data_IF_212287168791
#
_entry.id   IF_212287168791
#
_cell.length_a   1.000
_cell.length_b   1.000
_cell.length_c   1.000
_cell.angle_alpha   90.00
_cell.angle_beta   90.00
_cell.angle_gamma   90.00
#
_symmetry.space_group_name_H-M   'P 1'
#
loop_
_entity.id
_entity.type
_entity.pdbx_description
1 polymer ?
#
# COMPACT_ATOMS: atom_id res chain seq x y z
N UNK A 1 6.75 31.01 1.51
CA UNK A 1 6.91 29.76 2.49
C UNK A 1 6.53 30.11 4.11
N UNK A 2 4.82 29.78 3.83
CA UNK A 2 4.37 29.68 5.04
C UNK A 2 6.22 28.83 6.40
N UNK A 3 6.02 28.90 7.17
CA UNK A 3 7.27 28.41 8.43
C UNK A 3 6.31 27.01 8.43
N UNK A 4 6.66 25.76 7.91
CA UNK A 4 6.16 24.48 8.29
C UNK A 4 6.76 24.15 9.61
N UNK A 5 5.74 24.43 10.57
CA UNK A 5 6.16 23.63 11.79
C UNK A 5 7.16 22.52 11.88
N UNK A 6 7.91 22.22 12.35
CA UNK A 6 8.84 20.79 12.44
C UNK A 6 7.80 20.42 13.36
N UNK A 7 7.19 18.74 13.17
CA UNK A 7 6.95 18.21 14.58
C UNK A 7 7.78 16.70 14.60
N UNK A 8 7.81 16.53 15.66
CA UNK A 8 8.78 14.63 15.97
C UNK A 8 7.51 13.90 15.16
N UNK A 9 7.55 12.86 14.46
CA UNK A 9 6.42 11.90 14.07
C UNK A 9 5.53 11.15 14.77
N UNK A 10 6.37 11.15 15.61
CA UNK A 10 5.71 10.59 16.84
C UNK A 10 4.33 11.29 17.98
N UNK A 11 4.48 12.40 17.05
CA UNK A 11 3.76 13.61 17.93
C UNK A 11 2.70 13.92 16.99
N UNK A 12 2.68 13.68 15.41
CA UNK A 12 1.49 13.99 14.66
C UNK A 12 0.42 12.85 15.00
N UNK A 13 -0.84 13.62 14.35
CA UNK A 13 -2.23 13.19 14.24
C UNK A 13 -3.15 13.38 13.20
N UNK A 14 -3.87 12.35 13.05
CA UNK A 14 -5.09 12.27 12.14
C UNK A 14 -5.52 14.04 11.85
N UNK A 15 -5.52 14.41 10.40
CA UNK A 15 -6.22 15.92 10.42
C UNK A 15 -4.95 16.71 10.31
N UNK A 16 -3.57 16.86 10.85
CA UNK A 16 -2.34 17.55 10.74
C UNK A 16 -1.89 17.40 9.28
N UNK A 17 -1.26 18.20 9.15
CA UNK A 17 -0.96 18.47 7.34
C UNK A 17 1.05 18.15 7.45
N UNK A 18 1.04 17.52 6.51
CA UNK A 18 1.74 17.28 6.55
C UNK A 18 2.96 17.47 5.09
N UNK A 19 3.88 18.07 4.74
CA UNK A 19 4.90 18.36 3.04
C UNK A 19 4.59 16.97 2.26
N UNK A 20 4.13 17.03 0.94
CA UNK A 20 3.98 15.56 0.21
C UNK A 20 4.29 16.23 -1.23
N UNK A 21 4.66 14.82 -1.64
CA UNK A 21 5.18 15.03 -3.65
C UNK A 21 4.31 14.10 -3.81
N UNK A 22 4.33 13.86 -5.32
CA UNK A 22 3.69 13.30 -5.98
C UNK A 22 4.38 11.87 -6.15
N UNK A 23 3.67 10.93 -6.00
CA UNK A 23 4.30 9.50 -5.91
C UNK A 23 5.21 8.96 -7.29
N UNK A 24 4.62 9.55 -8.46
CA UNK A 24 4.94 9.28 -10.28
C UNK A 24 6.48 9.84 -10.42
N UNK A 25 6.40 10.85 -9.33
CA UNK A 25 7.38 11.84 -10.18
C UNK A 25 8.37 12.57 -9.40
N UNK A 26 8.07 12.63 -7.91
CA UNK A 26 9.39 12.67 -6.68
C UNK A 26 8.79 14.16 -6.72
N UNK A 27 8.39 15.11 -7.22
CA UNK A 27 7.91 16.69 -7.38
C UNK A 27 6.76 17.21 -6.34
N UNK A 28 7.68 17.76 -5.77
CA UNK A 28 6.99 18.37 -4.16
C UNK A 28 5.64 19.02 -4.50
N UNK A 29 4.60 19.01 -3.53
CA UNK A 29 2.90 19.05 -3.64
C UNK A 29 2.08 20.10 -2.75
N UNK A 30 3.29 20.49 -1.87
CA UNK A 30 2.70 21.21 -1.04
C UNK A 30 2.10 20.33 0.32
N UNK A 31 1.48 20.92 1.14
CA UNK A 31 0.97 20.29 2.37
C UNK A 31 -0.62 19.35 2.10
N UNK A 32 -0.24 18.49 2.61
CA UNK A 32 -1.87 17.28 2.49
C UNK A 32 -2.13 16.92 4.11
N UNK A 33 -2.96 16.43 3.79
CA UNK A 33 -3.65 16.19 5.19
C UNK A 33 -3.23 14.94 5.73
N UNK A 34 -2.67 13.94 6.83
CA UNK A 34 -2.28 13.00 7.40
C UNK A 34 -4.04 12.25 7.96
N UNK A 35 -4.19 11.47 7.14
CA UNK A 35 -5.54 10.12 7.27
C UNK A 35 -5.45 9.68 8.24
N UNK A 36 -4.51 8.87 8.68
CA UNK A 36 -4.18 7.99 9.41
C UNK A 36 -2.30 8.03 9.99
N UNK A 37 -2.63 7.27 11.10
CA UNK A 37 -1.21 7.20 11.91
C UNK A 37 -1.36 5.95 12.15
N UNK A 38 0.01 5.12 11.92
CA UNK A 38 0.17 3.58 12.06
C UNK A 38 1.50 3.68 13.17
N UNK A 39 1.11 3.34 14.19
CA UNK A 39 2.59 2.86 14.80
C UNK A 39 2.80 1.02 14.73
N UNK A 40 3.71 0.29 13.71
CA UNK A 40 4.53 -0.41 13.54
C UNK A 40 5.51 -0.75 14.83
N UNK A 41 5.11 -2.44 15.13
CA UNK A 41 6.75 -2.87 16.39
C UNK A 41 7.25 -3.68 14.87
N UNK A 42 8.19 -2.97 14.43
CA UNK A 42 9.19 -3.65 13.34
C UNK A 42 10.14 -4.43 13.94
N UNK A 43 11.09 -5.26 13.19
CA UNK A 43 11.79 -6.15 13.67
C UNK A 43 13.44 -5.57 12.67
N UNK A 44 13.00 -5.42 11.12
CA UNK A 44 14.22 -5.47 10.13
C UNK A 44 14.34 -3.72 10.08
N UNK A 45 14.75 -3.62 11.60
CA UNK A 45 15.29 -2.44 11.89
C UNK A 45 16.33 -1.83 11.00
N UNK A 46 16.86 -0.89 10.66
CA UNK A 46 18.03 0.05 9.66
C UNK A 46 18.14 1.75 10.18
N UNK A 47 19.67 1.77 10.33
CA UNK A 47 20.74 3.07 10.19
C UNK A 47 20.65 3.64 8.59
N UNK A 48 20.14 4.51 7.98
CA UNK A 48 20.24 4.90 6.65
C UNK A 48 21.09 6.45 7.11
N UNK A 49 22.26 6.29 6.86
CA UNK A 49 23.36 7.40 7.03
C UNK A 49 23.40 8.43 5.37
N UNK A 50 22.51 9.81 5.53
CA UNK A 50 22.85 10.79 4.39
C UNK A 50 24.11 12.05 4.29
N UNK A 51 24.29 11.84 3.23
CA UNK A 51 25.08 13.25 3.41
C UNK A 51 24.41 14.47 2.90
N UNK A 52 24.39 15.42 3.21
CA UNK A 52 24.04 16.59 2.04
C UNK A 52 25.01 17.35 1.53
N UNK A 53 24.49 18.44 0.34
CA UNK A 53 25.37 18.67 -0.46
C UNK A 53 26.56 19.83 0.08
N UNK A 54 26.23 20.41 1.09
CA UNK A 54 27.14 21.00 2.31
C UNK A 54 28.60 19.87 3.05
N UNK A 55 28.02 18.39 3.04
CA UNK A 55 28.96 17.87 3.07
C UNK A 55 28.37 17.54 4.66
N UNK A 56 27.24 17.85 5.62
CA UNK A 56 26.72 17.05 6.58
C UNK A 56 26.40 15.95 6.78
N UNK A 57 26.44 15.09 7.86
CA UNK A 57 25.81 13.68 7.57
C UNK A 57 24.93 13.65 8.65
N UNK A 58 23.62 12.56 8.24
CA UNK A 58 22.80 12.84 9.46
C UNK A 58 22.30 11.23 8.99
N UNK A 59 21.59 10.86 10.17
CA UNK A 59 21.06 9.05 10.53
C UNK A 59 19.85 9.51 10.42
N UNK A 60 19.02 8.56 9.59
CA UNK A 60 17.62 8.21 9.91
C UNK A 60 17.29 6.58 10.17
N UNK A 61 16.40 7.04 11.52
CA UNK A 61 15.83 5.43 11.87
C UNK A 61 14.89 5.21 11.17
N UNK A 62 15.11 3.56 10.67
CA UNK A 62 13.91 3.57 9.69
C UNK A 62 14.01 2.27 9.66
N UNK A 63 13.35 1.37 8.85
CA UNK A 63 13.23 -0.40 8.05
C UNK A 63 13.59 -0.43 6.99
N UNK A 64 14.23 -1.88 6.92
CA UNK A 64 14.91 -1.90 5.37
C UNK A 64 14.32 -2.26 4.43
N UNK A 65 12.47 -2.07 4.44
CA UNK A 65 11.67 -2.18 4.00
C UNK A 65 10.90 -0.79 3.39
N UNK A 66 11.29 -0.03 4.15
CA UNK A 66 10.93 1.48 4.24
C UNK A 66 10.99 2.41 2.85
N UNK A 67 10.48 2.72 1.97
CA UNK A 67 10.62 3.27 0.60
C UNK A 67 11.26 4.49 0.37
N UNK A 68 12.05 5.20 0.01
CA UNK A 68 13.00 6.71 -0.19
C UNK A 68 12.71 6.53 -1.61
N UNK A 69 12.31 7.48 -1.95
CA UNK A 69 12.59 8.42 -3.53
C UNK A 69 13.81 8.72 -4.30
N UNK A 70 14.57 7.81 -5.12
CA UNK A 70 15.86 7.89 -5.48
C UNK A 70 15.69 8.43 -6.55
N UNK A 71 16.16 9.90 -6.87
CA UNK A 71 15.99 10.05 -8.23
C UNK A 71 17.25 10.00 -8.74
N UNK A 72 17.86 8.98 -8.70
CA UNK A 72 19.46 8.47 -9.56
C UNK A 72 18.44 7.91 -10.51
N UNK A 73 17.63 6.49 -9.76
CA UNK A 73 16.62 5.27 -10.57
C UNK A 73 15.25 6.55 -11.34
N UNK A 74 14.30 7.15 -10.40
CA UNK A 74 13.48 7.64 -10.73
C UNK A 74 12.48 6.69 -9.97
N UNK A 75 12.97 6.38 -8.81
CA UNK A 75 11.84 5.05 -8.57
C UNK A 75 11.79 5.44 -7.13
N UNK A 76 10.88 4.12 -6.53
CA UNK A 76 10.76 4.11 -4.66
C UNK A 76 11.72 2.81 -4.16
N UNK A 77 12.87 2.82 -3.95
CA UNK A 77 13.73 2.25 -3.66
C UNK A 77 13.61 1.80 -1.86
N UNK A 78 13.37 0.47 -1.31
CA UNK A 78 13.44 -0.30 -0.33
C UNK A 78 14.79 0.34 0.74
N UNK A 79 15.08 1.17 2.08
CA UNK A 79 15.91 1.51 2.32
C UNK A 79 16.97 0.84 2.44
N UNK A 80 16.78 -0.73 2.80
CA UNK A 80 18.02 -1.46 2.71
C UNK A 80 18.89 -2.38 1.13
N UNK A 81 17.91 -1.51 -0.08
CA UNK A 81 18.42 -1.70 -1.41
C UNK A 81 19.06 -0.60 -2.27
N UNK A 82 19.03 0.80 -0.90
CA UNK A 82 19.98 1.80 -1.15
C UNK A 82 21.55 1.64 -1.30
N UNK A 83 22.08 1.78 -2.40
CA UNK A 83 23.46 1.97 -2.51
C UNK A 83 24.27 3.01 -1.96
N UNK A 84 25.45 3.21 -2.25
CA UNK A 84 26.37 4.28 -1.92
C UNK A 84 26.28 5.43 -2.63
N UNK A 85 25.94 7.02 -2.57
CA UNK A 85 25.84 7.85 -3.47
C UNK A 85 24.58 7.40 -4.55
N UNK A 86 23.52 6.77 -4.10
CA UNK A 86 22.35 6.93 -4.27
C UNK A 86 21.86 8.27 -3.71
N UNK A 87 20.74 9.31 -5.16
CA UNK A 87 20.69 10.44 -4.41
C UNK A 87 19.12 10.36 -4.06
N UNK A 88 18.66 10.63 -3.08
CA UNK A 88 17.03 10.65 -2.68
C UNK A 88 16.58 12.19 -2.49
N UNK A 89 15.75 12.32 -3.15
CA UNK A 89 15.02 14.09 -3.21
C UNK A 89 14.71 14.40 -1.76
N UNK A 90 14.74 15.20 -1.80
CA UNK A 90 14.55 16.42 -0.56
C UNK A 90 13.45 17.36 -1.55
N UNK A 91 12.83 18.09 -0.45
CA UNK A 91 11.33 19.09 -0.69
C UNK A 91 11.54 20.52 -0.94
N UNK A 92 13.29 21.21 -1.29
CA UNK A 92 13.66 21.80 -2.15
C UNK A 92 14.59 21.16 -3.59
N UNK A 93 15.07 22.10 -4.34
CA UNK A 93 15.69 21.66 -5.75
C UNK A 93 16.96 21.32 -5.19
N UNK A 94 17.28 20.52 -4.61
CA UNK A 94 18.80 19.39 -4.64
C UNK A 94 18.01 18.39 -3.82
N UNK A 95 19.58 17.54 -3.76
CA UNK A 95 19.86 15.81 -3.40
C UNK A 95 20.55 16.03 -1.91
N UNK A 96 20.20 14.84 -1.55
CA UNK A 96 21.23 14.07 -0.30
C UNK A 96 21.58 12.84 -0.81
N UNK A 97 23.04 12.41 -0.68
CA UNK A 97 23.42 11.17 -1.05
C UNK A 97 23.59 10.51 0.19
N UNK A 98 23.76 9.16 -0.31
CA UNK A 98 23.09 7.73 0.64
C UNK A 98 24.79 7.55 1.28
N UNK A 99 25.30 7.45 2.31
CA UNK A 99 26.79 7.08 2.61
C UNK A 99 26.68 5.58 3.47
N UNK A 100 25.82 5.26 3.77
CA UNK A 100 25.66 3.81 4.11
C UNK A 100 23.94 3.33 4.72
N UNK A 101 24.01 1.99 4.69
CA UNK A 101 22.98 1.46 5.18
C UNK A 101 23.38 0.51 6.05
N UNK A 102 22.92 0.27 7.43
CA UNK A 102 23.08 -0.47 8.68
C UNK A 102 22.01 -1.22 9.30
N UNK A 103 21.90 -2.16 9.05
CA UNK A 103 20.90 -2.94 9.60
C UNK A 103 20.75 -2.96 11.12
N UNK A 104 20.25 -2.69 11.90
CA UNK A 104 20.27 -2.50 13.31
C UNK A 104 19.46 -3.56 14.18
N UNK A 105 20.49 -4.66 15.33
CA UNK A 105 19.64 -5.04 16.01
C UNK A 105 18.25 -5.00 16.90
N UNK A 106 17.49 -5.88 17.15
CA UNK A 106 16.00 -6.23 17.97
C UNK A 106 14.70 -5.17 17.69
N UNK A 107 14.06 -4.52 17.75
CA UNK A 107 12.67 -4.20 17.66
C UNK A 107 12.45 -2.87 18.06
N UNK A 108 11.48 -2.52 17.40
CA UNK A 108 11.31 -0.87 17.78
C UNK A 108 10.22 -0.20 17.05
N UNK A 109 9.19 0.30 17.86
CA UNK A 109 8.11 0.97 17.13
C UNK A 109 8.48 2.48 16.02
N UNK A 110 7.86 2.06 15.10
CA UNK A 110 8.22 3.11 14.23
C UNK A 110 6.86 3.44 13.57
N UNK A 111 6.61 4.72 13.24
CA UNK A 111 5.16 5.89 12.92
C UNK A 111 5.36 5.68 11.40
N UNK A 112 4.09 5.21 10.88
CA UNK A 112 4.19 5.40 9.46
C UNK A 112 2.76 6.81 9.22
N UNK A 113 2.58 7.17 8.16
CA UNK A 113 1.62 8.34 7.86
C UNK A 113 0.58 7.59 6.54
N UNK A 114 -0.34 7.65 6.36
CA UNK A 114 -1.19 8.42 5.28
C UNK A 114 -1.78 9.06 5.36
N UNK A 115 -1.09 9.73 4.05
CA UNK A 115 -1.24 11.20 3.44
C UNK A 115 -2.42 10.87 1.95
N UNK A 116 -3.14 12.03 2.46
CA UNK A 116 -4.09 12.56 1.57
C UNK A 116 -3.94 11.93 0.05
N UNK A 117 -4.15 11.00 -1.01
CA UNK A 117 -3.59 10.62 -2.09
C UNK A 117 -2.83 10.90 -2.31
N UNK A 118 -1.60 11.04 -1.84
CA UNK A 118 0.05 11.42 -2.20
C UNK A 118 0.54 9.78 -1.76
N UNK A 119 0.22 9.84 -0.47
CA UNK A 119 0.56 8.81 0.31
C UNK A 119 2.34 8.98 0.56
N UNK A 120 2.46 9.71 0.79
CA UNK A 120 4.26 10.79 0.27
C UNK A 120 4.31 11.22 1.47
N UNK A 121 5.27 11.35 2.14
CA UNK A 121 5.75 12.51 3.13
C UNK A 121 6.80 13.01 3.00
N UNK A 122 7.81 13.68 3.89
CA UNK A 122 8.76 14.13 3.67
C UNK A 122 9.54 14.03 5.37
N UNK A 123 10.31 13.28 5.89
CA UNK A 123 10.96 12.90 7.18
C UNK A 123 11.97 13.67 7.00
N UNK A 124 12.48 14.12 8.71
CA UNK A 124 14.12 14.90 8.77
C UNK A 124 14.98 13.92 8.91
N UNK A 125 15.92 13.93 8.29
CA UNK A 125 17.45 13.52 8.54
C UNK A 125 18.19 15.09 8.81
N UNK A 126 18.32 15.03 10.58
CA UNK A 126 18.74 16.62 10.72
C UNK A 126 17.82 17.15 10.39
N UNK A 127 18.69 18.55 9.28
CA UNK A 127 17.95 19.80 8.75
C UNK A 127 16.82 19.24 7.48
N UNK A 128 17.15 18.26 6.77
CA UNK A 128 16.97 18.22 5.50
C UNK A 128 16.05 17.47 5.58
N UNK A 129 15.03 17.50 4.66
CA UNK A 129 13.54 16.73 4.58
C UNK A 129 13.85 15.90 2.95
N UNK A 130 13.56 14.35 3.44
CA UNK A 130 13.80 13.19 2.64
C UNK A 130 12.53 13.00 2.30
N UNK A 131 12.06 12.61 1.16
CA UNK A 131 11.14 12.37 0.91
C UNK A 131 11.12 10.65 0.88
N UNK A 132 9.73 10.31 1.88
CA UNK A 132 9.60 8.75 1.77
C UNK A 132 7.84 8.74 1.67
N UNK A 133 8.14 7.05 0.95
CA UNK A 133 6.22 7.10 0.80
C UNK A 133 5.96 5.79 2.30
N UNK A 134 4.57 6.55 2.21
CA UNK A 134 3.70 5.55 2.76
C UNK A 134 3.24 3.91 2.46
N UNK A 135 4.56 3.29 2.52
CA UNK A 135 4.27 2.00 2.38
C UNK A 135 4.51 0.93 3.66
N UNK A 136 3.25 1.08 3.91
CA UNK A 136 3.15 -0.75 4.86
C UNK A 136 3.91 -1.70 3.69
N UNK A 137 5.26 -1.37 3.48
CA UNK A 137 5.64 -2.59 2.70
C UNK A 137 4.88 -1.74 1.20
N UNK A 138 5.05 -1.71 -0.33
CA UNK A 138 4.61 -1.71 -0.76
C UNK A 138 3.44 -2.76 -1.63
N UNK A 139 2.15 -2.19 -1.26
CA UNK A 139 1.40 -3.23 -1.58
C UNK A 139 1.51 -4.32 -2.56
N UNK A 140 1.85 -5.68 -2.88
CA UNK A 140 1.61 -6.47 -3.04
C UNK A 140 0.40 -6.70 -4.02
N UNK A 141 0.31 -5.52 -4.63
CA UNK A 141 -1.05 -5.47 -5.53
C UNK A 141 -1.20 -6.98 -6.51
N UNK A 142 -0.05 -7.82 -6.83
CA UNK A 142 -0.29 -9.44 -7.59
C UNK A 142 -1.47 -9.81 -7.09
N UNK A 143 -2.86 -10.25 -8.33
CA UNK A 143 -3.46 -11.76 -7.65
C UNK A 143 -3.16 -12.61 -6.72
N UNK A 144 -1.81 -12.95 -6.82
CA UNK A 144 -1.16 -14.09 -5.89
C UNK A 144 -0.93 -13.74 -4.53
N UNK A 145 -1.03 -12.11 -4.32
CA UNK A 145 -0.63 -12.00 -2.86
C UNK A 145 -1.68 -12.32 -1.83
N UNK A 146 -1.50 -13.36 -0.77
CA UNK A 146 -2.94 -13.51 0.20
C UNK A 146 -2.77 -12.25 1.15
N UNK A 147 -1.98 -12.04 1.42
CA UNK A 147 -1.47 -10.58 2.40
C UNK A 147 -2.30 -9.46 2.31
N UNK A 148 -2.46 -8.99 0.45
CA UNK A 148 -3.15 -8.30 0.21
C UNK A 148 -4.49 -8.45 0.07
N UNK A 149 -4.82 -9.53 -0.89
CA UNK A 149 -6.28 -10.37 -0.73
C UNK A 149 -7.16 -11.04 -0.39
N UNK A 150 -6.03 -11.66 0.73
CA UNK A 150 -6.88 -12.27 1.71
C UNK A 150 -7.37 -13.45 1.31
N UNK A 151 -8.78 -13.76 1.22
CA UNK A 151 -9.07 -15.39 0.43
C UNK A 151 -9.84 -14.95 -0.80
N UNK A 152 -9.53 -13.70 -1.34
CA UNK A 152 -10.15 -13.10 -2.15
C UNK A 152 -9.92 -14.11 -3.38
N UNK A 153 -8.48 -14.26 -4.36
CA UNK A 153 -7.99 -15.25 -5.24
C UNK A 153 -7.85 -16.57 -4.74
N UNK A 154 -7.61 -16.49 -3.76
CA UNK A 154 -7.50 -18.35 -3.40
C UNK A 154 -8.72 -18.83 -2.91
N UNK A 155 -9.86 -18.61 -2.75
CA UNK A 155 -11.07 -19.06 -2.86
C UNK A 155 -12.11 -18.56 -3.63
N UNK A 156 -12.21 -17.58 -4.64
CA UNK A 156 -12.55 -17.00 -5.11
C UNK A 156 -12.21 -16.46 -6.59
N UNK A 157 -10.73 -17.12 -6.81
CA UNK A 157 -10.16 -16.73 -8.17
C UNK A 157 -10.58 -17.80 -9.35
N UNK A 158 -10.35 -17.69 -10.41
CA UNK A 158 -10.24 -18.13 -11.89
C UNK A 158 -9.52 -19.30 -11.91
N UNK A 159 -9.87 -20.08 -12.53
CA UNK A 159 -9.41 -21.85 -12.75
C UNK A 159 -10.50 -23.47 -11.95
N UNK A 160 -9.79 -24.44 -12.76
CA UNK A 160 -10.92 -25.00 -12.78
C UNK A 160 -11.16 -26.16 -11.26
N UNK A 161 -9.83 -26.00 -10.56
CA UNK A 161 -9.53 -26.12 -9.05
C UNK A 161 -10.99 -25.50 -8.47
N UNK A 162 -10.88 -24.04 -8.24
CA UNK A 162 -11.51 -23.26 -7.30
C UNK A 162 -13.14 -23.40 -8.04
N UNK A 163 -13.25 -23.35 -9.46
CA UNK A 163 -15.03 -23.91 -10.02
C UNK A 163 -15.24 -24.97 -9.74
N UNK A 164 -14.74 -26.02 -9.43
CA UNK A 164 -15.02 -27.13 -8.78
C UNK A 164 -15.25 -27.06 -7.50
N UNK A 165 -14.65 -26.36 -6.28
CA UNK A 165 -14.53 -26.77 -4.83
C UNK A 165 -15.68 -25.49 -4.77
N UNK A 166 -15.85 -24.36 -5.33
CA UNK A 166 -17.34 -23.60 -4.93
C UNK A 166 -18.42 -24.01 -5.83
N UNK A 167 -18.25 -24.98 -6.64
CA UNK A 167 -19.59 -25.70 -6.77
C UNK A 167 -19.79 -26.48 -5.95
N UNK A 168 -19.30 -27.31 -5.30
CA UNK A 168 -19.23 -28.17 -4.39
C UNK A 168 -19.77 -27.88 -3.35
N UNK A 169 -19.42 -26.38 -3.10
CA UNK A 169 -19.73 -25.48 -1.88
C UNK A 169 -21.19 -25.15 -1.91
N UNK A 170 -22.02 -24.81 -3.21
CA UNK A 170 -22.92 -24.18 -3.40
C UNK A 170 -24.28 -25.04 -3.25
N UNK A 171 -23.45 -25.97 -3.77
CA UNK A 171 -24.52 -27.29 -3.42
C UNK A 171 -24.91 -27.88 -1.95
N UNK A 172 -23.45 -28.10 -1.16
CA UNK A 172 -23.67 -28.55 0.31
C UNK A 172 -24.30 -27.32 0.83
N UNK A 173 -24.28 -26.14 0.84
CA UNK A 173 -24.91 -24.86 1.61
C UNK A 173 -25.80 -24.37 1.17
N UNK A 174 -26.87 -25.10 0.17
CA UNK A 174 -27.34 -24.79 -0.97
C UNK A 174 -27.55 -23.23 -0.98
N UNK A 175 -26.43 -22.15 -1.04
CA UNK A 175 -26.11 -20.67 -1.24
C UNK A 175 -24.77 -20.94 -2.71
N UNK A 176 -25.43 -19.83 -3.14
CA UNK A 176 -25.05 -19.13 -4.32
C UNK A 176 -23.05 -18.88 -3.76
N UNK A 177 -22.16 -18.93 -5.12
CA UNK A 177 -20.72 -18.93 -4.55
C UNK A 177 -20.32 -18.31 -6.26
N UNK A 178 -19.81 -16.82 -5.68
CA UNK A 178 -19.19 -16.21 -6.91
C UNK A 178 -17.78 -16.54 -7.15
N UNK A 179 -17.39 -15.96 -8.29
CA UNK A 179 -15.87 -16.34 -8.78
C UNK A 179 -15.22 -15.82 -9.77
N UNK A 180 -14.27 -14.96 -9.42
CA UNK A 180 -13.67 -13.79 -10.30
C UNK A 180 -12.74 -14.75 -11.95
N UNK A 181 -13.06 -14.79 -12.92
CA UNK A 181 -13.42 -15.52 -14.12
C UNK A 181 -11.54 -14.89 -14.95
N UNK A 182 -10.92 -14.03 -14.41
CA UNK A 182 -9.32 -13.00 -14.53
C UNK A 182 -8.72 -12.54 -13.44
N UNK A 183 -8.09 -13.60 -12.20
CA UNK A 183 -7.60 -13.17 -11.25
C UNK A 183 -6.78 -11.42 -11.58
N UNK A 184 -5.86 -11.00 -12.58
CA UNK A 184 -5.51 -10.36 -12.71
C UNK A 184 -6.11 -8.95 -13.53
N UNK A 185 -6.86 -9.01 -14.00
CA UNK A 185 -8.03 -7.98 -14.57
C UNK A 185 -9.14 -7.83 -12.95
N UNK A 186 -9.22 -8.61 -12.51
CA UNK A 186 -9.91 -8.46 -10.93
C UNK A 186 -9.36 -8.00 -10.04
N UNK A 187 -7.91 -8.37 -9.76
CA UNK A 187 -7.27 -7.83 -8.73
C UNK A 187 -6.83 -6.27 -9.00
N UNK A 188 -6.46 -5.96 -10.42
CA UNK A 188 -6.39 -4.18 -10.83
C UNK A 188 -7.68 -3.36 -10.81
N UNK A 189 -9.01 -4.50 -11.55
CA UNK A 189 -10.16 -3.09 -11.21
C UNK A 189 -9.91 -3.19 -9.88
N UNK A 190 -10.04 -3.93 -8.44
CA UNK A 190 -10.35 -4.23 -7.04
C UNK A 190 -9.11 -3.07 -6.26
N UNK A 191 -8.13 -3.05 -7.01
CA UNK A 191 -6.98 -2.18 -6.55
C UNK A 191 -7.38 -0.81 -6.66
N UNK A 192 -8.30 -0.36 -7.94
CA UNK A 192 -8.46 0.91 -8.64
C UNK A 192 -9.64 1.32 -7.60
N UNK A 193 -10.31 0.79 -6.91
CA UNK A 193 -11.49 0.61 -6.13
C UNK A 193 -10.69 0.52 -4.61
N UNK A 194 -9.69 0.58 -4.21
CA UNK A 194 -9.12 0.57 -3.07
C UNK A 194 -9.35 2.05 -1.91
N UNK A 195 -9.93 2.03 -0.85
CA UNK A 195 -10.03 3.42 0.08
C UNK A 195 -9.94 2.59 1.15
N UNK A 196 -9.01 3.24 2.00
CA UNK A 196 -8.28 2.85 3.28
C UNK A 196 -9.60 3.00 4.17
N UNK A 197 -9.92 2.30 4.79
CA UNK A 197 -10.55 2.94 6.23
C UNK A 197 -12.08 2.49 5.64
N UNK A 198 -12.25 2.05 4.67
CA UNK A 198 -13.68 1.86 3.64
C UNK A 198 -14.24 0.39 4.27
N UNK A 199 -15.72 0.83 4.97
CA UNK A 199 -16.81 -0.59 5.43
C UNK A 199 -16.75 -1.63 4.67
N UNK A 200 -17.07 -2.94 4.72
CA UNK A 200 -18.09 -3.72 3.82
C UNK A 200 -18.84 -2.92 2.90
N UNK A 201 -18.87 -3.03 1.37
CA UNK A 201 -19.69 -2.90 0.43
C UNK A 201 -19.99 -3.48 -0.51
N UNK A 202 -21.09 -3.15 -1.19
CA UNK A 202 -20.78 -3.81 -2.88
C UNK A 202 -20.64 -2.31 -4.00
N UNK A 203 -19.86 -3.04 -4.69
CA UNK A 203 -19.95 -2.52 -5.91
C UNK A 203 -20.16 -2.83 -7.50
N UNK A 204 -20.28 -2.28 -8.42
CA UNK A 204 -20.67 -3.12 -10.01
C UNK A 204 -19.40 -3.12 -10.44
N UNK A 205 -19.26 -4.47 -11.10
CA UNK A 205 -18.05 -5.02 -12.05
C UNK A 205 -18.64 -4.73 -12.90
N UNK A 206 -17.30 -4.80 -13.66
CA UNK A 206 -16.87 -5.06 -15.41
C UNK A 206 -18.19 -6.33 -16.06
N UNK A 207 -18.33 -6.43 -16.83
CA UNK A 207 -19.26 -7.11 -17.17
C UNK A 207 -18.37 -8.53 -18.30
N UNK A 208 -18.42 -9.94 -17.98
CA UNK A 208 -17.11 -10.94 -18.44
C UNK A 208 -16.25 -10.80 -16.94
N UNK A 209 -16.19 -10.10 -15.97
CA UNK A 209 -15.14 -10.12 -14.79
C UNK A 209 -15.23 -11.33 -13.69
N UNK A 210 -16.53 -11.50 -13.56
CA UNK A 210 -17.10 -12.49 -12.69
C UNK A 210 -18.48 -13.56 -12.82
N UNK A 211 -18.37 -14.78 -12.63
CA UNK A 211 -19.39 -15.25 -12.38
C UNK A 211 -20.13 -15.72 -11.09
N UNK A 212 -21.49 -16.39 -10.90
CA UNK A 212 -21.84 -16.72 -9.82
C UNK A 212 -22.16 -18.33 -10.07
N UNK A 213 -22.01 -19.31 -9.19
CA UNK A 213 -22.58 -20.90 -9.25
C UNK A 213 -23.25 -20.88 -8.37
N UNK A 214 -24.46 -20.97 -8.97
CA UNK A 214 -25.58 -21.32 -8.22
C UNK A 214 -25.92 -22.86 -7.72
N UNK A 215 -26.77 -23.26 -6.59
CA UNK A 215 -26.52 -24.43 -6.27
C UNK A 215 -27.02 -25.80 -7.25
N UNK A 216 -27.99 -25.37 -7.74
CA UNK A 216 -28.30 -26.17 -8.90
C UNK A 216 -27.06 -26.52 -10.04
N UNK A 217 -26.08 -25.45 -10.12
CA UNK A 217 -25.03 -25.75 -10.23
C UNK A 217 -25.06 -25.38 -11.76
N UNK A 218 -25.75 -24.36 -11.89
CA UNK A 218 -25.98 -23.77 -13.17
C UNK A 218 -24.93 -22.42 -12.62
N UNK A 219 -24.82 -21.55 -13.85
CA UNK A 219 -23.76 -20.17 -13.85
C UNK A 219 -24.40 -19.16 -14.30
N UNK A 220 -24.18 -18.19 -13.45
CA UNK A 220 -24.83 -16.93 -13.87
C UNK A 220 -23.78 -15.78 -13.77
N UNK A 221 -23.85 -14.79 -15.30
CA UNK A 221 -22.65 -13.79 -14.72
C UNK A 221 -22.96 -13.03 -13.52
N UNK A 222 -22.24 -12.57 -13.13
CA UNK A 222 -21.55 -11.33 -12.06
C UNK A 222 -22.00 -9.78 -12.37
N UNK A 223 -22.79 -9.16 -11.27
CA UNK A 223 -23.23 -7.58 -11.44
C UNK A 223 -22.09 -7.44 -11.00
N UNK A 224 -21.89 -7.36 -9.74
CA UNK A 224 -21.77 -6.85 -8.59
C UNK A 224 -20.38 -7.50 -8.13
N UNK A 225 -19.53 -6.92 -7.23
CA UNK A 225 -19.01 -7.48 -5.99
C UNK A 225 -19.21 -6.87 -4.36
N UNK A 226 -18.82 -8.12 -3.58
CA UNK A 226 -18.86 -7.55 -2.20
C UNK A 226 -17.28 -7.33 -1.82
N UNK A 227 -17.18 -6.70 -1.40
CA UNK A 227 -15.54 -6.32 -0.79
C UNK A 227 -16.06 -6.50 0.66
N UNK A 228 -14.94 -6.99 1.56
CA UNK A 228 -14.94 -7.22 3.07
C UNK A 228 -13.20 -6.74 3.14
N UNK A 229 -13.19 -5.13 4.00
CA UNK A 229 -11.65 -4.65 4.01
C UNK A 229 -11.16 -6.42 5.87
N UNK A 230 -9.77 -6.20 5.58
CA UNK A 230 -8.91 -6.51 6.57
C UNK A 230 -8.63 -5.43 7.64
N UNK A 231 -8.50 -5.68 8.63
CA UNK A 231 -8.03 -4.89 9.83
C UNK A 231 -7.24 -3.94 9.81
N UNK A 232 -6.42 -4.36 8.77
CA UNK A 232 -5.04 -3.64 8.39
C UNK A 232 -5.25 -3.07 6.87
N UNK A 233 -6.62 -2.59 6.63
CA UNK A 233 -7.24 -1.53 5.45
C UNK A 233 -7.24 -2.35 4.20
N UNK A 234 -6.92 -3.71 4.13
CA UNK A 234 -6.48 -4.65 2.69
C UNK A 234 -7.83 -5.17 2.80
N UNK A 235 -7.88 -6.55 1.70
CA UNK A 235 -8.82 -7.26 1.76
C UNK A 235 -8.49 -8.01 2.64
N UNK A 236 -10.07 -8.56 3.22
CA UNK A 236 -9.69 -9.60 3.85
C UNK A 236 -10.70 -10.44 2.66
N UNK A 237 -11.50 -10.41 1.89
CA UNK A 237 -11.90 -11.08 0.98
C UNK A 237 -12.80 -10.09 -0.54
N UNK A 238 -13.07 -10.79 -1.40
CA UNK A 238 -14.23 -9.85 -2.32
C UNK A 238 -14.11 -10.60 -3.20
N UNK A 239 -15.78 -10.93 -3.29
CA UNK A 239 -16.31 -11.85 -4.42
C UNK A 239 -17.36 -11.87 -5.12
N UNK A 240 -17.35 -12.10 -6.52
CA UNK A 240 -18.88 -11.50 -7.58
C UNK A 240 -19.78 -11.88 -6.88
N UNK A 241 -20.80 -11.24 -6.73
CA UNK A 241 -22.15 -11.63 -6.53
C UNK A 241 -22.99 -11.34 -8.10
N UNK A 242 -24.41 -11.87 -7.97
CA UNK A 242 -25.39 -11.21 -8.84
C UNK A 242 -25.81 -10.19 -8.76
N UNK A 243 -25.71 -9.38 -8.07
CA UNK A 243 -25.81 -7.85 -8.08
C UNK A 243 -27.58 -7.81 -6.63
N UNK A 244 -27.50 -6.20 -6.30
CA UNK A 244 -28.92 -5.96 -5.99
C UNK A 244 -29.80 -5.76 -7.47
N UNK A 245 -31.08 -6.51 -7.02
CA UNK A 245 -32.40 -6.50 -8.04
C UNK A 245 -32.68 -5.04 -8.00
#
# INVERSE_FOLDING_TARGET
FAASTLSPIGEIKTGDKVEAANPKTGRHQGARTVQHVWINHDHDLLDLTIRTKDGHTATLHTTANHPFWDDTTHAWVPAGKLHHDDALNTATDGHVYVVTTRPTPGTANRWNLTVQRLHTYYVLAGQTPVLVHNSNGCVNWASNSVKTWGHTFKTHGAGAKNTKALTDRARSTNNQQGQWLDNDAAAEFLKGLHVEGAGPRSVRIPDGLGQVIMPDGSIVQARAATIIPSPNGLYKTGFPIIGPN
#
